data_IF_757102704223
#
_entry.id   IF_757102704223
#
_cell.length_a   1.000
_cell.length_b   1.000
_cell.length_c   1.000
_cell.angle_alpha   90.00
_cell.angle_beta   90.00
_cell.angle_gamma   90.00
#
_symmetry.space_group_name_H-M   'P 1'
#
loop_
_entity.id
_entity.type
_entity.pdbx_description
1 polymer ?
#
# COMPACT_ATOMS: atom_id res chain seq x y z
N UNK A 1 45.22 -13.07 17.78
CA UNK A 1 44.20 -14.19 18.06
C UNK A 1 43.67 -14.02 18.59
N UNK A 2 42.36 -14.44 18.86
CA UNK A 2 41.57 -14.85 20.08
C UNK A 2 42.20 -15.75 21.42
N UNK A 3 41.76 -15.21 22.41
CA UNK A 3 42.72 -15.72 23.44
C UNK A 3 42.10 -17.11 23.65
N UNK A 4 42.92 -17.95 24.34
CA UNK A 4 43.27 -19.61 23.85
C UNK A 4 41.61 -20.31 24.53
N UNK A 5 41.29 -19.47 25.53
CA UNK A 5 39.76 -19.75 26.34
C UNK A 5 38.47 -19.59 25.04
N UNK A 6 38.92 -19.16 24.37
CA UNK A 6 37.52 -18.88 23.36
C UNK A 6 37.79 -20.21 22.14
N UNK A 7 39.13 -21.38 22.42
CA UNK A 7 39.54 -22.15 21.23
C UNK A 7 38.63 -23.10 21.69
N UNK A 8 38.17 -23.78 23.05
CA UNK A 8 37.16 -24.60 23.69
C UNK A 8 36.26 -25.01 22.99
N UNK A 9 35.09 -25.67 22.35
CA UNK A 9 34.23 -25.93 22.07
C UNK A 9 33.34 -25.45 22.60
N UNK A 10 32.85 -26.32 24.12
CA UNK A 10 32.07 -25.86 25.39
C UNK A 10 32.23 -24.29 25.90
N UNK A 11 33.23 -23.72 26.13
CA UNK A 11 33.38 -22.61 26.54
C UNK A 11 32.94 -21.40 25.02
N UNK A 12 32.81 -21.66 24.15
CA UNK A 12 32.58 -20.91 22.91
C UNK A 12 30.76 -20.90 22.90
N UNK A 13 30.17 -22.26 22.95
CA UNK A 13 28.96 -22.74 22.91
C UNK A 13 28.06 -21.95 24.54
N UNK A 14 28.36 -21.94 25.59
CA UNK A 14 28.53 -21.59 26.67
C UNK A 14 28.19 -19.87 26.81
N UNK A 15 29.16 -19.18 26.37
CA UNK A 15 29.32 -17.64 25.81
C UNK A 15 28.38 -17.75 24.61
N UNK A 16 28.00 -17.80 23.72
CA UNK A 16 27.09 -18.20 22.50
C UNK A 16 25.82 -18.22 23.34
N UNK A 17 25.23 -19.23 23.96
CA UNK A 17 23.77 -19.16 24.84
C UNK A 17 23.90 -17.85 25.88
N UNK A 18 24.83 -17.65 26.88
CA UNK A 18 24.78 -16.68 27.44
C UNK A 18 24.53 -15.22 26.71
N UNK A 19 25.41 -14.74 25.84
CA UNK A 19 25.13 -14.04 24.73
C UNK A 19 23.13 -13.64 24.35
N UNK A 20 23.12 -14.95 23.78
CA UNK A 20 21.46 -14.82 22.62
C UNK A 20 20.77 -15.19 24.32
N UNK A 21 20.87 -15.11 25.24
CA UNK A 21 20.31 -14.97 26.61
C UNK A 21 19.99 -13.85 26.55
N UNK A 22 21.32 -12.80 26.76
CA UNK A 22 20.91 -11.46 27.30
C UNK A 22 20.31 -10.46 25.99
N UNK A 23 20.78 -10.71 24.78
CA UNK A 23 20.02 -10.07 23.84
C UNK A 23 18.16 -10.62 24.03
N UNK A 24 17.79 -11.67 23.54
CA UNK A 24 16.51 -11.75 24.35
C UNK A 24 15.90 -11.13 25.40
N UNK A 25 16.25 -11.37 26.27
CA UNK A 25 15.84 -10.50 27.42
C UNK A 25 16.06 -8.96 26.92
N UNK A 26 16.98 -8.53 26.38
CA UNK A 26 17.22 -6.54 26.13
C UNK A 26 16.09 -6.62 24.96
N UNK A 27 15.46 -7.37 24.19
CA UNK A 27 14.35 -7.38 23.14
C UNK A 27 13.46 -7.97 23.74
N UNK A 28 13.20 -8.34 24.88
CA UNK A 28 11.83 -8.81 25.47
C UNK A 28 11.52 -7.37 26.45
N UNK A 29 12.70 -6.87 26.96
CA UNK A 29 12.51 -5.37 27.48
C UNK A 29 11.79 -4.14 26.44
N UNK A 30 12.83 -4.39 25.45
CA UNK A 30 11.75 -2.97 24.90
C UNK A 30 10.70 -3.27 24.02
N UNK A 31 10.18 -4.80 23.90
CA UNK A 31 9.08 -4.83 22.97
C UNK A 31 8.14 -4.55 24.47
N UNK A 32 8.31 -5.42 25.58
CA UNK A 32 7.41 -4.86 26.61
C UNK A 32 7.07 -3.20 27.12
N UNK A 33 8.32 -2.70 26.74
CA UNK A 33 8.27 -0.86 26.86
C UNK A 33 6.88 -0.02 25.43
N UNK A 34 7.04 -0.46 24.46
CA UNK A 34 6.14 -0.91 23.60
C UNK A 34 4.68 -0.61 23.50
N UNK A 35 4.69 -2.38 24.39
CA UNK A 35 3.00 -2.80 24.65
C UNK A 35 2.54 -2.19 25.22
N UNK A 36 3.67 -1.19 26.88
CA UNK A 36 2.80 -0.72 28.16
C UNK A 36 2.33 0.59 27.55
N UNK A 37 2.98 1.33 26.42
CA UNK A 37 2.25 2.59 25.14
C UNK A 37 0.93 2.36 24.82
N UNK A 38 1.04 1.13 24.03
CA UNK A 38 -0.06 0.27 23.29
C UNK A 38 -1.43 0.63 24.58
N UNK A 39 -0.99 -0.73 25.41
CA UNK A 39 -1.95 -0.82 26.55
C UNK A 39 -2.33 0.47 27.33
N UNK A 40 -1.76 1.38 27.61
CA UNK A 40 -2.27 2.33 28.29
C UNK A 40 -3.12 3.68 27.61
N UNK A 41 -2.83 3.68 25.95
CA UNK A 41 -3.67 4.26 25.01
C UNK A 41 -5.16 3.45 24.69
N UNK A 42 -4.97 1.74 25.27
CA UNK A 42 -6.52 1.01 24.59
C UNK A 42 -7.36 1.11 25.56
N UNK A 43 -6.58 1.17 27.62
CA UNK A 43 -7.05 1.67 28.70
C UNK A 43 -7.62 2.65 28.35
N UNK A 44 -7.22 4.01 28.03
CA UNK A 44 -8.08 5.23 27.92
C UNK A 44 -9.00 5.01 26.79
N UNK A 45 -9.10 4.20 26.08
CA UNK A 45 -10.06 3.67 24.93
C UNK A 45 -11.19 2.76 25.74
N UNK A 46 -10.99 2.37 26.67
CA UNK A 46 -11.67 1.31 27.19
C UNK A 46 -11.65 0.15 26.25
N UNK A 47 -11.05 -0.35 25.26
CA UNK A 47 -10.46 -1.28 24.74
C UNK A 47 -9.58 -2.65 24.58
N UNK A 48 -10.15 -3.93 24.78
CA UNK A 48 -9.48 -5.36 25.50
C UNK A 48 -7.78 -4.69 24.49
N UNK A 49 -6.95 -5.29 25.13
CA UNK A 49 -5.67 -5.18 24.70
C UNK A 49 -5.01 -6.87 25.13
N UNK A 50 -4.35 -7.11 24.34
CA UNK A 50 -3.49 -8.53 24.46
C UNK A 50 -2.01 -8.55 23.63
N UNK A 51 -0.77 -8.95 24.60
CA UNK A 51 0.25 -8.42 23.82
C UNK A 51 0.95 -10.13 23.51
N UNK A 52 1.19 -9.61 21.88
CA UNK A 52 2.21 -10.69 21.39
C UNK A 52 3.78 -10.68 21.13
N UNK A 53 4.57 -11.08 21.76
CA UNK A 53 5.95 -11.16 21.37
C UNK A 53 6.87 -12.53 20.79
N UNK A 54 5.99 -12.58 19.66
CA UNK A 54 7.15 -14.13 18.75
C UNK A 54 8.33 -13.71 18.56
N UNK A 55 9.46 -14.79 19.03
CA UNK A 55 10.64 -14.24 18.29
C UNK A 55 11.07 -14.79 16.93
N UNK A 56 11.24 -14.02 16.56
CA UNK A 56 11.79 -14.32 15.12
C UNK A 56 12.01 -13.34 13.91
N UNK A 57 11.86 -13.58 12.70
CA UNK A 57 11.98 -12.62 11.69
C UNK A 57 10.52 -11.70 11.48
N UNK A 58 10.68 -10.30 11.99
CA UNK A 58 9.35 -9.32 12.17
C UNK A 58 8.39 -9.64 11.21
N UNK A 59 8.42 -9.41 9.98
CA UNK A 59 7.73 -9.54 8.94
C UNK A 59 6.90 -10.77 9.11
N UNK A 60 7.59 -11.98 9.16
CA UNK A 60 7.18 -13.55 8.89
C UNK A 60 6.72 -13.89 10.35
N UNK A 61 6.54 -13.43 11.58
CA UNK A 61 5.52 -13.31 12.85
C UNK A 61 4.80 -12.63 12.67
N UNK A 62 4.73 -11.41 11.93
CA UNK A 62 3.93 -10.72 11.66
C UNK A 62 2.75 -11.36 10.99
N UNK A 63 2.90 -11.62 9.79
CA UNK A 63 2.22 -12.37 8.94
C UNK A 63 1.74 -13.40 9.42
N UNK A 64 2.47 -14.69 9.89
CA UNK A 64 1.77 -15.64 11.09
C UNK A 64 0.93 -15.67 11.82
N UNK A 65 0.89 -14.66 12.45
CA UNK A 65 0.07 -14.01 13.71
C UNK A 65 -1.66 -14.03 12.92
N UNK A 66 -1.62 -13.05 11.66
CA UNK A 66 -2.72 -12.54 10.94
C UNK A 66 -3.64 -14.03 10.58
N UNK A 67 -2.27 -14.85 9.86
CA UNK A 67 -3.13 -16.25 9.54
C UNK A 67 -3.73 -16.90 10.51
N UNK A 68 -3.39 -17.45 11.65
CA UNK A 68 -3.29 -18.30 12.94
C UNK A 68 -4.88 -17.23 14.02
N UNK A 69 -4.37 -15.85 13.95
CA UNK A 69 -5.79 -15.13 14.26
C UNK A 69 -6.77 -14.78 13.77
N UNK A 70 -7.53 -14.72 14.62
CA UNK A 70 -9.19 -13.95 13.93
C UNK A 70 -8.86 -12.57 14.43
N UNK A 71 -8.20 -11.96 13.45
CA UNK A 71 -8.21 -10.32 13.36
C UNK A 71 -8.89 -9.75 12.10
N UNK A 72 -9.16 -8.77 12.15
CA UNK A 72 -9.71 -8.15 10.96
C UNK A 72 -9.30 -7.22 9.79
N UNK A 73 -8.24 -6.47 10.15
CA UNK A 73 -7.54 -5.39 10.43
C UNK A 73 -5.91 -5.36 10.83
N UNK A 74 -4.94 -5.42 10.01
CA UNK A 74 -3.33 -5.54 10.33
C UNK A 74 -3.08 -3.62 10.30
N UNK A 75 -2.83 -3.02 11.10
CA UNK A 75 -2.31 -1.70 11.58
C UNK A 75 -0.66 -1.82 11.37
N UNK A 76 -0.06 -0.88 10.68
CA UNK A 76 1.52 -0.78 10.37
C UNK A 76 1.58 0.53 10.83
N UNK A 77 2.83 1.15 11.26
CA UNK A 77 3.53 2.48 10.93
C UNK A 77 3.95 2.21 9.67
N UNK A 78 3.92 2.82 8.74
CA UNK A 78 4.66 3.05 7.15
C UNK A 78 6.01 3.09 7.51
N UNK A 79 6.72 3.78 8.35
CA UNK A 79 8.56 3.66 8.86
C UNK A 79 8.51 3.14 9.96
N UNK A 80 9.86 2.09 10.45
CA UNK A 80 10.22 1.96 11.99
C UNK A 80 11.47 2.69 12.29
N UNK A 81 12.36 2.14 13.14
CA UNK A 81 12.91 2.98 14.20
C UNK A 81 14.50 3.05 13.17
N UNK A 82 14.65 2.60 12.31
CA UNK A 82 16.09 2.08 11.17
C UNK A 82 15.18 3.10 9.91
N UNK A 83 14.14 4.08 9.61
CA UNK A 83 14.32 4.49 8.41
C UNK A 83 15.74 5.58 8.38
N UNK A 84 15.48 5.10 6.97
CA UNK A 84 16.40 5.87 6.21
C UNK A 84 15.79 7.60 5.41
N UNK A 85 16.69 8.21 5.43
CA UNK A 85 16.13 10.17 5.33
C UNK A 85 15.47 9.79 3.61
N UNK A 86 14.13 10.26 3.42
CA UNK A 86 13.73 10.14 2.30
C UNK A 86 13.35 8.51 2.25
N UNK A 87 13.49 7.48 2.74
CA UNK A 87 12.24 6.49 2.41
C UNK A 87 10.74 6.52 2.84
N UNK A 88 9.92 6.18 2.16
CA UNK A 88 8.41 5.87 2.03
C UNK A 88 7.25 5.20 2.65
N UNK A 89 8.16 3.92 2.81
CA UNK A 89 7.74 2.59 3.15
C UNK A 89 8.67 2.36 3.68
N UNK A 90 8.80 1.62 4.90
CA UNK A 90 9.63 1.07 5.62
C UNK A 90 9.81 -1.08 4.81
N UNK A 91 10.98 -1.12 5.00
CA UNK A 91 10.91 -3.09 4.36
C UNK A 91 10.53 -4.00 4.99
N UNK A 92 10.27 -3.77 6.47
CA UNK A 92 9.01 -4.91 7.51
C UNK A 92 7.74 -4.38 6.88
N UNK A 93 7.24 -3.24 6.91
CA UNK A 93 6.01 -2.78 6.37
C UNK A 93 5.11 -3.42 5.05
N UNK A 94 6.44 -3.06 3.97
CA UNK A 94 6.44 -3.16 2.74
C UNK A 94 6.47 -5.34 2.61
N UNK A 95 6.97 -5.20 3.42
CA UNK A 95 7.11 -6.89 2.89
C UNK A 95 6.06 -7.78 3.45
N UNK A 96 5.31 -6.70 4.80
CA UNK A 96 3.82 -7.91 5.58
C UNK A 96 2.83 -7.13 4.46
N UNK A 97 2.58 -6.47 4.15
CA UNK A 97 1.74 -5.64 3.06
C UNK A 97 1.36 -6.68 2.06
N UNK A 98 2.74 -7.11 1.26
CA UNK A 98 2.86 -8.03 0.44
C UNK A 98 2.17 -9.31 1.20
N UNK A 99 1.73 -9.88 1.95
CA UNK A 99 1.91 -11.12 1.93
C UNK A 99 0.84 -11.53 3.15
N UNK A 100 0.45 -10.06 4.11
CA UNK A 100 -0.84 -10.53 4.24
C UNK A 100 -2.17 -10.88 4.05
N UNK A 101 -2.96 -12.07 4.58
CA UNK A 101 -4.06 -12.37 4.27
C UNK A 101 -5.22 -11.93 4.19
N UNK A 102 -4.75 -10.59 5.20
CA UNK A 102 -6.23 -9.76 5.52
C UNK A 102 -5.87 -7.77 5.11
N UNK A 103 -6.94 -7.18 5.46
CA UNK A 103 -6.41 -5.93 5.18
C UNK A 103 -5.66 -5.42 5.80
N UNK A 104 -5.27 -4.38 5.16
CA UNK A 104 -3.85 -3.65 6.20
C UNK A 104 -3.73 -2.02 6.01
N UNK A 105 -3.94 -2.18 7.45
CA UNK A 105 -3.84 0.25 7.51
C UNK A 105 -2.70 0.44 7.28
N UNK A 106 -2.14 1.03 6.69
CA UNK A 106 -0.68 1.67 6.59
C UNK A 106 -1.01 3.11 7.30
N UNK A 107 -0.23 3.45 8.61
CA UNK A 107 -0.02 4.62 9.26
C UNK A 107 1.14 5.71 8.52
N UNK A 108 0.86 6.85 7.80
CA UNK A 108 2.22 7.48 7.14
C UNK A 108 1.87 8.51 8.37
N UNK A 109 1.21 9.13 8.58
CA UNK A 109 1.24 10.40 9.58
C UNK A 109 -0.01 10.34 10.78
N UNK A 110 1.33 10.00 12.47
CA UNK A 110 -0.08 9.61 13.31
C UNK A 110 -0.41 10.86 14.16
N UNK A 111 -0.41 12.12 12.65
CA UNK A 111 -1.15 13.44 13.70
C UNK A 111 -2.16 13.37 12.69
N UNK A 112 -2.57 12.49 11.95
CA UNK A 112 -3.59 12.93 11.28
C UNK A 112 -4.86 11.92 11.40
N UNK A 113 -6.05 11.78 11.62
CA UNK A 113 -7.02 11.32 11.48
C UNK A 113 -7.78 11.01 10.22
N UNK A 114 -8.19 9.07 10.01
CA UNK A 114 -9.00 8.80 9.04
C UNK A 114 -10.30 10.34 8.43
N UNK A 115 -10.61 10.79 9.07
CA UNK A 115 -11.90 12.13 9.42
C UNK A 115 -11.02 13.13 9.02
N UNK A 116 -10.04 13.44 8.81
CA UNK A 116 -9.74 15.03 8.67
C UNK A 116 -9.25 15.26 7.25
N UNK A 117 -10.11 14.63 6.25
CA UNK A 117 -10.07 14.50 4.69
C UNK A 117 -11.12 13.68 3.96
N UNK A 118 -11.34 13.58 2.59
CA UNK A 118 -11.84 13.14 2.00
C UNK A 118 -11.29 11.89 1.92
N UNK A 119 -11.78 10.42 1.59
CA UNK A 119 -11.44 9.32 1.39
C UNK A 119 -11.26 8.92 -0.04
N UNK A 120 -9.84 8.35 -0.79
CA UNK A 120 -10.05 8.07 -2.22
C UNK A 120 -9.83 7.00 -2.24
N UNK A 121 -10.67 6.26 -3.31
CA UNK A 121 -10.50 5.03 -3.92
C UNK A 121 -10.09 4.93 -4.77
N UNK A 122 -8.97 3.71 -5.30
CA UNK A 122 -8.56 3.41 -6.68
C UNK A 122 -9.38 2.26 -7.41
N UNK A 123 -9.84 2.44 -8.25
CA UNK A 123 -10.82 1.99 -9.24
C UNK A 123 -9.98 1.49 -10.78
N UNK A 124 -9.93 0.05 -10.94
CA UNK A 124 -9.35 -0.47 -11.80
C UNK A 124 -10.55 -1.77 -12.85
N UNK A 125 -11.53 -1.44 -12.36
CA UNK A 125 -12.56 -2.15 -12.95
C UNK A 125 -12.71 -4.06 -12.28
N UNK A 126 -11.37 -4.33 -11.49
CA UNK A 126 -11.62 -5.40 -11.00
C UNK A 126 -12.52 -5.92 -9.64
N UNK A 127 -12.60 -7.43 -9.02
CA UNK A 127 -13.29 -7.63 -8.10
C UNK A 127 -12.43 -6.86 -6.96
N UNK A 128 -11.24 -6.99 -6.66
CA UNK A 128 -10.51 -6.23 -5.80
C UNK A 128 -10.78 -4.93 -5.92
N UNK A 129 -10.73 -4.20 -6.79
CA UNK A 129 -11.08 -2.13 -6.30
C UNK A 129 -12.75 -2.14 -6.00
N UNK A 130 -13.49 -3.48 -6.39
CA UNK A 130 -14.78 -2.59 -5.85
C UNK A 130 -15.02 -3.68 -4.37
N UNK A 131 -14.35 -4.16 -4.06
CA UNK A 131 -14.32 -4.40 -3.12
C UNK A 131 -13.77 -3.53 -2.52
N UNK A 132 -12.69 -2.76 -2.45
CA UNK A 132 -12.14 -1.30 -2.33
C UNK A 132 -12.87 -0.41 -1.94
N UNK A 133 -13.89 -0.25 -2.65
CA UNK A 133 -14.94 0.40 -3.18
C UNK A 133 -16.20 0.57 -1.79
N UNK A 134 -16.18 -0.38 -1.54
CA UNK A 134 -17.46 -1.05 -0.78
C UNK A 134 -17.03 -0.52 0.80
N UNK A 135 -15.52 -1.01 1.01
CA UNK A 135 -14.77 -0.61 2.62
C UNK A 135 -14.16 1.16 2.58
N UNK A 136 -14.30 1.84 1.36
CA UNK A 136 -14.12 3.31 1.71
C UNK A 136 -15.16 3.89 1.31
N UNK A 137 -16.57 3.56 1.05
CA UNK A 137 -17.70 3.58 1.37
C UNK A 137 -18.51 3.61 2.68
N UNK A 138 -18.12 2.09 3.48
CA UNK A 138 -18.92 2.16 4.55
C UNK A 138 -17.93 3.37 5.51
N UNK A 139 -16.43 3.60 5.48
CA UNK A 139 -15.94 4.65 5.96
C UNK A 139 -16.05 5.60 6.14
N UNK A 140 -16.16 6.19 5.14
CA UNK A 140 -17.13 7.56 4.46
C UNK A 140 -18.46 7.69 5.07
N UNK A 141 -19.45 6.84 5.23
CA UNK A 141 -20.22 7.01 5.78
C UNK A 141 -20.46 7.16 7.13
N UNK A 142 -19.83 5.90 7.64
CA UNK A 142 -19.78 6.40 9.25
C UNK A 142 -18.77 7.39 9.85
N UNK A 143 -17.87 7.87 9.39
CA UNK A 143 -17.19 9.17 9.85
C UNK A 143 -17.83 10.45 9.31
N UNK A 144 -18.98 10.07 8.14
CA UNK A 144 -19.60 11.42 7.58
C UNK A 144 -18.67 12.54 6.57
N UNK A 145 -17.43 11.68 5.93
CA UNK A 145 -16.57 11.99 5.04
C UNK A 145 -16.87 12.33 3.58
N UNK A 146 -16.54 12.80 2.66
CA UNK A 146 -16.63 12.33 1.44
C UNK A 146 -15.80 11.28 0.94
N UNK A 147 -16.04 10.35 -0.46
CA UNK A 147 -15.68 9.45 -0.65
C UNK A 147 -15.58 10.03 -2.50
N UNK A 148 -14.33 10.39 -3.46
CA UNK A 148 -13.68 10.27 -3.86
C UNK A 148 -13.36 8.92 -5.07
N UNK A 149 -13.52 8.23 -5.68
CA UNK A 149 -13.11 7.38 -6.58
C UNK A 149 -12.12 7.92 -8.32
N UNK A 150 -10.89 7.18 -7.73
CA UNK A 150 -10.17 7.45 -8.87
C UNK A 150 -9.60 6.21 -10.03
N UNK A 151 -9.72 6.79 -10.97
CA UNK A 151 -8.94 5.81 -12.15
C UNK A 151 -8.09 6.56 -13.10
N UNK A 152 -6.72 6.12 -12.88
CA UNK A 152 -5.56 6.28 -13.60
C UNK A 152 -5.24 5.59 -14.96
N UNK A 153 -5.08 5.92 -15.67
CA UNK A 153 -4.44 5.02 -17.17
C UNK A 153 -3.27 6.13 -17.47
N UNK A 154 -2.07 5.47 -18.07
CA UNK A 154 -0.86 6.16 -18.90
C UNK A 154 -1.37 6.08 -20.28
N UNK A 155 -1.43 7.28 -21.15
CA UNK A 155 -1.72 7.30 -22.17
C UNK A 155 -0.07 7.19 -23.36
N UNK A 156 0.86 7.94 -22.29
CA UNK A 156 2.22 7.41 -22.91
C UNK A 156 2.48 6.27 -22.89
N UNK A 157 2.18 5.14 -22.22
CA UNK A 157 3.07 4.00 -22.47
C UNK A 157 3.31 3.18 -23.54
N UNK A 158 2.18 3.49 -24.30
CA UNK A 158 2.06 2.67 -25.77
C UNK A 158 2.29 3.53 -26.70
N UNK A 159 2.85 4.63 -26.53
CA UNK A 159 3.37 5.66 -27.27
C UNK A 159 5.04 5.49 -27.68
N UNK A 160 5.34 5.45 -26.07
CA UNK A 160 7.01 5.11 -26.05
C UNK A 160 7.53 3.88 -26.57
N UNK A 161 6.42 2.95 -26.37
CA UNK A 161 6.68 1.40 -27.26
C UNK A 161 6.97 1.41 -28.87
N UNK A 162 6.10 2.53 -28.73
CA UNK A 162 5.42 2.73 -30.41
C UNK A 162 6.45 3.67 -31.12
N UNK A 163 7.17 4.36 -30.47
CA UNK A 163 8.13 5.23 -30.93
C UNK A 163 9.78 4.71 -31.15
N UNK A 164 9.85 3.67 -30.27
CA UNK A 164 10.71 2.83 -29.83
C UNK A 164 10.88 1.91 -30.95
N UNK A 165 9.75 1.48 -31.26
CA UNK A 165 9.57 0.63 -32.40
C UNK A 165 10.09 1.52 -33.53
N UNK A 166 9.56 2.06 -33.81
CA UNK A 166 9.82 3.28 -35.16
C UNK A 166 10.90 3.78 -35.24
N UNK A 167 11.45 3.97 -34.75
CA UNK A 167 13.25 4.51 -34.12
C UNK A 167 14.31 3.64 -34.44
N UNK A 168 13.43 2.33 -34.70
CA UNK A 168 14.93 1.10 -35.07
C UNK A 168 14.42 1.09 -36.58
N UNK A 169 13.18 0.90 -36.85
CA UNK A 169 12.88 0.89 -38.20
C UNK A 169 13.97 1.35 -39.55
N UNK A 170 13.97 1.01 -40.61
CA UNK A 170 14.60 2.06 -41.17
C UNK A 170 13.81 2.50 -42.09
N UNK A 171 13.89 3.91 -42.74
CA UNK A 171 13.16 4.80 -43.51
C UNK A 171 12.16 4.31 -44.50
N UNK A 172 12.62 3.19 -44.84
CA UNK A 172 11.79 2.16 -46.14
C UNK A 172 10.69 1.21 -45.17
N UNK A 173 11.26 0.79 -44.30
CA UNK A 173 9.93 0.14 -43.21
C UNK A 173 9.11 1.03 -42.85
N UNK A 174 9.46 2.13 -42.43
CA UNK A 174 8.57 3.06 -42.09
C UNK A 174 7.44 3.42 -43.05
N UNK A 175 7.70 3.73 -44.17
CA UNK A 175 6.98 3.94 -45.49
C UNK A 175 5.89 2.59 -45.41
N UNK A 176 6.43 1.54 -45.77
CA UNK A 176 5.51 0.37 -45.98
C UNK A 176 4.70 0.21 -44.41
N UNK A 177 4.80 0.57 -43.53
CA UNK A 177 4.02 0.30 -42.05
C UNK A 177 3.32 1.33 -41.98
N UNK A 178 3.65 2.28 -42.78
CA UNK A 178 2.51 3.99 -43.34
C UNK A 178 2.37 4.75 -41.21
N UNK A 179 3.65 4.62 -40.65
CA UNK A 179 3.98 4.83 -39.49
C UNK A 179 3.22 6.33 -39.06
N UNK A 180 3.08 7.19 -39.95
CA UNK A 180 2.20 8.54 -39.81
C UNK A 180 0.99 8.63 -39.59
N UNK A 181 0.58 7.41 -40.49
CA UNK A 181 -0.88 7.54 -40.72
C UNK A 181 -1.83 6.66 -38.86
N UNK A 182 -0.60 5.71 -38.34
CA UNK A 182 -0.77 5.16 -37.93
C UNK A 182 -0.87 5.32 -36.31
N UNK A 183 0.16 6.88 -36.00
CA UNK A 183 0.63 7.39 -34.81
C UNK A 183 -1.17 8.23 -34.84
N UNK A 184 -1.64 9.07 -35.60
CA UNK A 184 -2.62 9.60 -35.15
C UNK A 184 -3.87 8.70 -34.87
N UNK A 185 -4.03 7.31 -35.52
CA UNK A 185 -4.85 6.54 -35.29
C UNK A 185 -4.68 6.05 -33.96
N UNK A 186 -3.52 5.54 -33.59
CA UNK A 186 -2.92 5.52 -32.08
C UNK A 186 -3.44 6.49 -31.09
N UNK A 187 -2.98 7.50 -31.48
CA UNK A 187 -3.59 8.33 -30.54
C UNK A 187 -5.00 8.54 -30.38
N UNK A 188 -5.56 8.62 -31.11
CA UNK A 188 -7.17 9.23 -31.30
C UNK A 188 -7.84 7.46 -30.66
N UNK A 189 -7.81 6.91 -31.29
CA UNK A 189 -8.59 5.54 -30.65
C UNK A 189 -8.03 4.66 -29.57
N UNK A 190 -6.79 4.69 -29.27
CA UNK A 190 -6.47 3.92 -28.39
C UNK A 190 -6.63 4.59 -26.77
N UNK A 191 -5.81 5.83 -27.11
CA UNK A 191 -5.97 6.88 -26.00
C UNK A 191 -7.41 7.44 -25.35
N UNK A 192 -8.12 7.61 -26.24
CA UNK A 192 -9.54 7.37 -25.86
C UNK A 192 -10.12 6.34 -25.89
N UNK A 193 -9.98 5.28 -26.30
CA UNK A 193 -10.77 4.00 -26.16
C UNK A 193 -9.78 3.48 -24.92
N UNK A 194 -8.84 3.80 -24.01
CA UNK A 194 -8.07 3.33 -22.82
C UNK A 194 -9.14 4.44 -21.83
N UNK A 195 -9.36 6.02 -22.25
CA UNK A 195 -9.80 6.42 -21.16
C UNK A 195 -11.20 6.12 -20.90
N UNK A 196 -11.85 6.02 -22.22
CA UNK A 196 -13.72 5.15 -22.16
C UNK A 196 -13.68 4.03 -21.23
N UNK A 197 -12.82 3.17 -21.33
CA UNK A 197 -12.91 1.90 -20.40
C UNK A 197 -12.63 2.28 -18.68
N UNK A 198 -11.45 3.17 -18.44
CA UNK A 198 -11.34 3.68 -17.30
C UNK A 198 -12.71 4.47 -16.70
N UNK A 199 -13.14 5.24 -17.37
CA UNK A 199 -14.42 5.72 -17.42
C UNK A 199 -15.51 4.97 -17.29
N UNK A 200 -15.54 3.99 -17.96
CA UNK A 200 -16.71 3.19 -17.34
C UNK A 200 -17.00 2.17 -16.43
N UNK A 201 -15.46 2.28 -15.79
CA UNK A 201 -15.30 1.69 -14.10
C UNK A 201 -15.89 2.68 -13.35
N UNK A 202 -15.49 3.95 -13.21
CA UNK A 202 -15.76 4.92 -12.67
C UNK A 202 -17.33 5.24 -12.41
N UNK A 203 -18.07 4.86 -13.74
CA UNK A 203 -19.54 4.94 -13.58
C UNK A 203 -20.28 3.79 -13.06
N UNK A 204 -19.50 2.61 -13.30
CA UNK A 204 -20.16 1.60 -12.21
C UNK A 204 -19.45 1.76 -11.28
N UNK A 205 -18.64 2.24 -10.30
CA UNK A 205 -18.47 2.57 -8.98
C UNK A 205 -19.50 3.72 -8.14
N UNK A 206 -19.51 4.47 -9.43
CA UNK A 206 -20.50 5.67 -8.97
C UNK A 206 -22.28 5.36 -9.15
N UNK A 207 -22.70 4.27 -9.93
CA UNK A 207 -24.40 3.50 -9.83
C UNK A 207 -23.76 2.86 -8.46
N UNK A 208 -22.71 1.84 -8.25
CA UNK A 208 -23.06 1.06 -6.74
C UNK A 208 -22.74 1.65 -5.89
N UNK A 209 -22.09 2.76 -5.56
CA UNK A 209 -22.25 3.87 -4.68
C UNK A 209 -24.07 4.50 -4.74
N UNK A 210 -24.01 4.52 -5.74
CA UNK A 210 -26.12 5.55 -5.49
C UNK A 210 -26.73 4.11 -5.23
N UNK A 211 -26.75 3.33 -5.18
CA UNK A 211 -27.46 1.61 -5.15
C UNK A 211 -27.60 1.62 -3.69
N UNK A 212 -26.35 2.38 -2.86
CA UNK A 212 -26.07 2.02 -1.53
C UNK A 212 -26.54 2.81 -0.84
N UNK A 213 -26.99 4.11 -1.46
CA UNK A 213 -27.44 5.83 -0.94
C UNK A 213 -26.37 6.25 -0.42
N UNK A 214 -25.06 6.18 -0.97
CA UNK A 214 -23.92 7.07 -0.69
C UNK A 214 -23.29 8.20 -2.06
N UNK A 215 -23.02 9.26 -1.84
CA UNK A 215 -22.45 10.28 -3.11
C UNK A 215 -21.03 9.80 -2.58
N UNK A 216 -20.93 9.59 -4.35
CA UNK A 216 -19.54 9.34 -4.44
C UNK A 216 -18.79 10.57 -5.86
N UNK A 217 -18.02 11.19 -5.33
CA UNK A 217 -17.30 11.68 -6.33
C UNK A 217 -16.47 10.71 -7.58
N UNK A 218 -16.49 11.12 -8.88
CA UNK A 218 -15.92 10.15 -9.43
C UNK A 218 -14.37 11.32 -10.30
N UNK A 219 -13.23 10.63 -10.32
CA UNK A 219 -12.24 11.30 -11.58
C UNK A 219 -11.62 10.13 -12.23
N UNK A 220 -11.50 10.97 -13.24
CA UNK A 220 -10.49 10.55 -13.73
C UNK A 220 -9.10 10.71 -14.04
N UNK A 221 -7.99 10.22 -13.87
CA UNK A 221 -6.44 10.87 -13.97
C UNK A 221 -5.73 10.06 -14.70
N UNK A 222 -5.20 11.01 -15.52
CA UNK A 222 -4.11 11.05 -17.08
C UNK A 222 -2.84 10.62 -16.55
N UNK A 223 -1.61 10.49 -16.76
CA UNK A 223 -0.50 9.92 -16.62
C UNK A 223 0.15 8.55 -15.82
N UNK A 224 1.14 8.66 -15.33
CA UNK A 224 1.93 7.61 -14.63
C UNK A 224 0.50 7.19 -13.66
N UNK A 225 0.20 6.16 -13.02
CA UNK A 225 -1.27 5.93 -12.34
C UNK A 225 -0.46 6.46 -10.99
N UNK A 226 0.84 5.79 -10.45
CA UNK A 226 1.26 6.14 -8.95
C UNK A 226 1.90 7.96 -8.74
N UNK A 227 2.18 8.21 -9.66
CA UNK A 227 2.36 10.35 -9.51
C UNK A 227 0.61 10.35 -9.63
N UNK A 228 -0.62 10.45 -10.76
CA UNK A 228 -1.50 11.18 -10.78
C UNK A 228 -2.48 10.33 -9.70
N UNK A 229 -2.37 9.26 -8.71
CA UNK A 229 -2.56 9.51 -7.59
C UNK A 229 -2.45 9.75 -6.55
N UNK A 230 -1.00 9.86 -6.25
CA UNK A 230 -0.60 11.00 -5.20
C UNK A 230 -0.68 12.24 -5.58
N UNK A 231 -0.63 12.95 -6.46
CA UNK A 231 -0.60 14.02 -7.11
C UNK A 231 -2.53 14.89 -6.50
N UNK A 232 -3.23 14.13 -6.82
CA UNK A 232 -4.79 13.93 -6.49
C UNK A 232 -4.71 13.93 -4.97
N UNK A 233 -4.02 12.64 -4.30
CA UNK A 233 -4.61 12.95 -2.97
C UNK A 233 -4.17 14.26 -2.27
N UNK A 234 -2.75 14.81 -2.46
CA UNK A 234 -2.14 16.10 -2.54
C UNK A 234 -3.56 17.19 -2.43
N UNK A 235 -3.71 17.21 -3.96
CA UNK A 235 -5.33 17.95 -4.31
C UNK A 235 -6.10 18.66 -3.68
N UNK A 236 -6.65 17.44 -3.23
CA UNK A 236 -7.96 16.98 -2.24
C UNK A 236 -7.40 17.02 -0.45
N UNK A 237 -6.41 16.90 0.05
CA UNK A 237 -6.27 17.03 0.73
C UNK A 237 -6.55 15.42 1.38
N UNK A 238 -6.52 14.30 0.69
CA UNK A 238 -6.99 12.97 1.50
C UNK A 238 -6.26 12.48 2.92
N UNK A 239 -7.31 12.37 3.59
CA UNK A 239 -6.85 11.45 4.70
C UNK A 239 -6.55 10.11 4.34
N UNK A 240 -7.23 9.10 3.39
CA UNK A 240 -7.41 7.62 3.68
C UNK A 240 -7.33 7.59 1.94
N UNK A 241 -6.27 6.76 1.87
CA UNK A 241 -6.27 5.72 -0.01
C UNK A 241 -6.55 4.24 0.38
N UNK A 242 -7.51 4.27 -0.50
CA UNK A 242 -7.93 2.90 -0.28
C UNK A 242 -7.77 1.80 -2.06
N UNK A 243 -7.42 0.89 -1.85
CA UNK A 243 -7.21 0.33 -2.99
C UNK A 243 -6.88 -1.22 -2.34
N UNK A 244 -7.71 -2.08 -3.75
CA UNK A 244 -7.71 -3.19 -3.76
C UNK A 244 -6.32 -4.12 -4.01
N UNK A 245 -6.25 -5.33 -3.28
CA UNK A 245 -4.67 -5.75 -3.58
C UNK A 245 -5.01 -6.93 -4.02
#
# INVERSE_FOLDING_TARGET
GLPERYLEEEEMMYQRDVHDSLITRGLNIISDSYHDVAAEACAKAELPFHRLSPEGKNYAKVVEATKSGNFDVLALGALGLGAVPGSLIGTVCERVVRRSPIDTLVIKDSGRAIGDGPIVVGIDGSELSNGALKTALDIGQRLGVEVHAVAAYDPYYHYVAFNKIAGVLSDEAGKVFRFKEQEQLHEELIDDGIAKIYQSHLEIAQRTASDAGCDLKIKLLDGKVFRAINDYLVEVNASLLVIGK
#
